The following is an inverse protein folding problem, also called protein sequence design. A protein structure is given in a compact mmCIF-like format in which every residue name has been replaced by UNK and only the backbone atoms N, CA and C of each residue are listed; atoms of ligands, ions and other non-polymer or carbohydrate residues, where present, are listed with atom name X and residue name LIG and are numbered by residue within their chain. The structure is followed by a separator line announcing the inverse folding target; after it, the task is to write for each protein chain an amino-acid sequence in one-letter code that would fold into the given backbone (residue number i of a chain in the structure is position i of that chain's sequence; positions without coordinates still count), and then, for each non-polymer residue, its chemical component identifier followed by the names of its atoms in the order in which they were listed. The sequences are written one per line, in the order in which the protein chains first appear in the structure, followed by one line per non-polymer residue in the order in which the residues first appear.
data_IF_352385419824
#
_entry.id   IF_352385419824
#
_cell.length_a   1.000
_cell.length_b   1.000
_cell.length_c   1.000
_cell.angle_alpha   90.00
_cell.angle_beta   90.00
_cell.angle_gamma   90.00
#
_symmetry.space_group_name_H-M   'P 1'
#
loop_
_entity.id
_entity.type
_entity.pdbx_description
1 polymer ?
#
# COMPACT_ATOMS: atom_id res chain seq x y z
N UNK A 1 19.73 -8.92 -15.50
CA UNK A 1 19.08 -8.35 -16.15
C UNK A 1 18.92 -7.18 -16.28
N UNK A 2 19.78 -5.86 -16.98
CA UNK A 2 20.48 -5.04 -16.98
C UNK A 2 18.78 -4.24 -17.41
N UNK A 3 18.94 -3.15 -16.57
CA UNK A 3 17.68 -2.42 -16.18
C UNK A 3 17.75 -0.98 -16.84
N UNK A 4 18.20 -1.18 -18.49
CA UNK A 4 18.57 0.39 -19.65
C UNK A 4 17.55 0.01 -20.70
N UNK A 5 16.87 -1.35 -20.80
CA UNK A 5 15.84 -1.80 -21.62
C UNK A 5 14.59 -1.78 -21.16
N UNK A 6 14.23 -0.69 -20.65
CA UNK A 6 13.03 -0.90 -19.48
C UNK A 6 11.48 -0.09 -20.36
N UNK A 7 12.28 1.28 -21.30
CA UNK A 7 11.42 2.32 -21.44
C UNK A 7 10.17 1.91 -22.56
N UNK A 8 10.79 0.30 -23.42
CA UNK A 8 9.81 -0.49 -24.40
C UNK A 8 9.43 -1.91 -23.54
N UNK A 9 9.87 -2.50 -22.25
CA UNK A 9 9.12 -3.23 -22.07
C UNK A 9 8.47 -3.61 -21.09
N UNK A 10 6.88 -2.87 -21.28
CA UNK A 10 5.72 -2.23 -19.93
C UNK A 10 5.37 -3.12 -19.02
N UNK A 11 5.70 -3.47 -18.24
CA UNK A 11 4.97 -4.53 -16.92
C UNK A 11 5.76 -5.60 -16.83
N UNK A 12 7.21 -5.82 -16.91
CA UNK A 12 7.41 -7.13 -16.32
C UNK A 12 6.86 -7.50 -15.21
N UNK A 13 6.69 -9.13 -15.22
CA UNK A 13 6.57 -10.09 -13.77
C UNK A 13 7.53 -10.61 -13.50
N UNK A 14 7.84 -10.68 -12.51
CA UNK A 14 8.51 -11.70 -11.81
C UNK A 14 8.22 -12.55 -10.64
N UNK A 15 8.19 -14.10 -10.79
CA UNK A 15 7.45 -15.10 -9.93
C UNK A 15 8.23 -16.03 -9.80
N UNK A 16 7.93 -16.27 -8.76
CA UNK A 16 8.62 -17.47 -7.94
C UNK A 16 7.23 -18.76 -7.66
N UNK A 17 7.51 -19.46 -8.23
CA UNK A 17 6.24 -20.41 -8.00
C UNK A 17 6.75 -21.83 -6.94
N UNK A 18 7.08 -21.57 -6.26
CA UNK A 18 7.30 -22.32 -5.05
C UNK A 18 8.63 -21.30 -3.94
N UNK A 19 7.91 -20.80 -2.78
CA UNK A 19 7.83 -20.13 -2.29
C UNK A 19 9.10 -20.64 -0.69
N UNK A 20 8.59 -21.43 -0.55
CA UNK A 20 9.33 -22.28 0.86
C UNK A 20 10.82 -22.85 -0.32
N UNK A 21 11.37 -22.58 0.54
CA UNK A 21 13.42 -23.01 0.88
C UNK A 21 13.23 -21.73 -0.79
N UNK A 22 12.82 -21.13 -1.06
CA UNK A 22 13.23 -20.41 -2.37
C UNK A 22 14.01 -19.13 -2.04
N UNK A 23 15.43 -19.25 -2.63
CA UNK A 23 16.55 -18.34 -2.85
C UNK A 23 16.35 -16.69 -2.99
N UNK A 24 15.33 -16.42 -3.27
CA UNK A 24 14.79 -15.28 -3.57
C UNK A 24 14.09 -14.64 -2.96
N UNK A 25 13.29 -15.47 -1.75
CA UNK A 25 12.65 -14.75 -0.69
C UNK A 25 13.45 -14.97 0.24
N UNK A 26 14.32 -14.13 1.27
CA UNK A 26 14.99 -14.25 2.59
C UNK A 26 14.49 -14.90 3.68
N UNK A 27 13.29 -14.24 3.54
CA UNK A 27 12.90 -14.16 5.12
C UNK A 27 11.79 -15.65 5.75
N UNK A 28 12.17 -16.98 5.11
CA UNK A 28 11.71 -18.42 4.94
C UNK A 28 11.29 -18.84 6.56
N UNK A 29 11.66 -18.17 7.65
CA UNK A 29 11.45 -18.72 8.93
C UNK A 29 10.65 -17.63 9.46
N UNK A 30 10.65 -16.41 9.03
CA UNK A 30 9.39 -15.60 10.00
C UNK A 30 8.20 -15.26 8.82
N UNK A 31 8.78 -15.24 8.04
CA UNK A 31 7.39 -14.39 6.39
C UNK A 31 7.12 -15.77 5.65
N UNK A 32 7.50 -16.43 5.14
CA UNK A 32 7.11 -17.39 4.06
C UNK A 32 6.55 -18.66 4.68
N UNK A 33 7.36 -19.50 5.68
CA UNK A 33 6.75 -20.69 6.57
C UNK A 33 5.45 -20.50 7.57
N UNK A 34 5.75 -19.13 8.02
CA UNK A 34 4.36 -18.82 9.40
C UNK A 34 3.51 -18.57 8.64
N UNK A 35 3.57 -17.56 7.32
CA UNK A 35 2.13 -17.62 6.95
C UNK A 35 1.64 -18.43 5.63
N UNK A 36 2.51 -19.36 5.22
CA UNK A 36 2.05 -20.57 4.31
C UNK A 36 2.03 -19.82 3.19
N UNK A 37 3.07 -19.35 2.70
CA UNK A 37 3.24 -18.56 1.13
C UNK A 37 3.51 -19.62 0.09
N UNK A 38 3.55 -20.09 -0.50
CA UNK A 38 3.16 -20.83 -1.52
C UNK A 38 3.89 -20.37 -2.73
N UNK A 39 3.25 -19.36 -3.25
CA UNK A 39 3.87 -18.36 -4.39
C UNK A 39 3.93 -17.39 -3.90
N UNK A 40 4.77 -16.54 -4.80
CA UNK A 40 5.44 -14.91 -4.82
C UNK A 40 4.69 -14.40 -6.53
N UNK A 41 4.19 -13.48 -6.75
CA UNK A 41 4.38 -12.64 -8.10
C UNK A 41 4.57 -11.49 -8.00
N UNK A 42 5.21 -10.88 -8.49
CA UNK A 42 5.07 -9.61 -8.67
C UNK A 42 5.03 -8.49 -10.40
N UNK A 43 4.90 -7.43 -10.29
CA UNK A 43 5.01 -6.80 -11.46
C UNK A 43 4.91 -4.94 -11.32
N UNK A 44 5.22 -4.50 -12.00
CA UNK A 44 5.46 -2.89 -12.13
C UNK A 44 5.62 -2.50 -13.09
N UNK A 45 5.90 -1.11 -12.94
CA UNK A 45 6.34 -0.05 -13.96
C UNK A 45 6.90 1.61 -14.05
N UNK A 46 6.99 1.87 -14.64
CA UNK A 46 7.54 3.27 -14.57
C UNK A 46 6.12 4.49 -14.90
N UNK A 47 5.77 5.20 -13.93
CA UNK A 47 5.21 6.28 -13.57
C UNK A 47 5.47 7.32 -14.70
N UNK A 48 4.70 8.15 -14.76
CA UNK A 48 5.06 9.48 -15.56
C UNK A 48 6.09 10.45 -14.82
N UNK A 49 5.77 10.44 -13.46
CA UNK A 49 6.76 11.09 -12.98
C UNK A 49 8.36 10.39 -12.85
N UNK A 50 8.88 9.41 -14.42
CA UNK A 50 10.32 8.51 -14.00
C UNK A 50 10.03 7.92 -12.61
N UNK A 51 9.08 8.06 -11.32
CA UNK A 51 9.12 7.17 -10.69
C UNK A 51 8.88 5.66 -10.18
N UNK A 52 9.25 4.63 -10.10
CA UNK A 52 9.14 3.07 -10.16
C UNK A 52 7.70 2.85 -9.27
N UNK A 53 6.96 2.34 -9.81
CA UNK A 53 6.09 1.67 -8.97
C UNK A 53 6.36 0.17 -9.09
N UNK A 54 5.82 -0.80 -8.37
CA UNK A 54 5.96 -2.14 -8.02
C UNK A 54 4.82 -2.76 -7.06
N UNK A 55 3.87 -3.97 -7.71
CA UNK A 55 3.44 -4.83 -6.66
C UNK A 55 3.52 -6.10 -6.41
N UNK A 56 3.87 -6.51 -5.13
CA UNK A 56 4.30 -7.38 -4.64
C UNK A 56 3.51 -8.02 -3.89
N UNK A 57 2.74 -9.58 -4.62
CA UNK A 57 1.76 -10.50 -3.55
C UNK A 57 2.80 -11.74 -3.44
N UNK A 58 2.22 -11.78 -1.85
CA UNK A 58 2.59 -13.31 -1.57
C UNK A 58 1.60 -14.19 -1.37
N UNK A 59 1.04 -15.42 -1.96
CA UNK A 59 -0.18 -16.17 -2.38
C UNK A 59 -0.03 -17.32 -1.47
N UNK A 60 -1.06 -17.62 -0.47
CA UNK A 60 -1.11 -19.04 0.11
C UNK A 60 -1.54 -19.54 -0.73
N UNK A 61 -1.45 -19.68 -1.83
CA UNK A 61 -2.01 -20.39 -3.18
C UNK A 61 -0.83 -20.57 -3.98
N UNK A 62 -0.93 -21.39 -5.17
CA UNK A 62 0.56 -21.69 -6.35
C UNK A 62 -0.36 -20.82 -7.23
N UNK A 63 0.14 -19.85 -7.71
CA UNK A 63 -0.21 -19.50 -9.33
C UNK A 63 0.33 -20.01 -10.62
N UNK A 64 -0.84 -20.24 -11.56
CA UNK A 64 -0.21 -21.41 -12.73
C UNK A 64 0.40 -20.34 -13.74
N UNK A 65 1.50 -20.92 -14.00
CA UNK A 65 2.62 -20.50 -14.78
C UNK A 65 1.49 -19.36 -15.90
N UNK A 66 0.95 -19.76 -17.11
CA UNK A 66 -0.09 -19.35 -17.30
C UNK A 66 -1.23 -18.17 -17.46
N UNK A 67 -1.05 -18.03 -15.85
CA UNK A 67 -1.84 -16.93 -15.17
C UNK A 67 -0.49 -15.89 -15.00
N UNK A 68 0.50 -16.05 -14.86
CA UNK A 68 1.03 -14.71 -14.42
C UNK A 68 1.43 -13.72 -15.57
N UNK A 69 1.32 -13.95 -16.97
CA UNK A 69 1.35 -13.21 -18.17
C UNK A 69 0.36 -12.48 -18.32
N UNK A 70 -0.56 -12.90 -17.55
CA UNK A 70 -1.90 -11.90 -17.39
C UNK A 70 -1.76 -10.46 -16.40
N UNK A 71 -1.11 -10.67 -15.57
CA UNK A 71 -0.62 -9.59 -15.02
C UNK A 71 -0.12 -8.48 -14.62
N UNK A 72 0.55 -8.61 -16.29
CA UNK A 72 1.49 -7.88 -16.99
C UNK A 72 0.25 -6.25 -17.68
N UNK A 73 -1.25 -6.98 -18.26
CA UNK A 73 -2.03 -6.09 -18.12
C UNK A 73 -2.92 -5.11 -17.06
N UNK A 74 -2.54 -5.76 -15.64
CA UNK A 74 -3.02 -5.35 -14.38
C UNK A 74 -1.58 -4.31 -14.19
N UNK A 75 -0.97 -3.91 -14.72
CA UNK A 75 0.20 -3.40 -14.04
C UNK A 75 -0.05 -1.60 -14.64
N UNK A 76 -0.69 -1.90 -16.33
CA UNK A 76 -1.28 -0.61 -16.65
C UNK A 76 -2.61 -0.59 -16.01
N UNK A 77 -3.30 -1.21 -15.91
CA UNK A 77 -4.81 0.05 -14.69
C UNK A 77 -4.24 0.58 -13.39
N UNK A 78 -2.94 -0.02 -12.23
CA UNK A 78 -2.20 -0.17 -11.61
C UNK A 78 -1.57 1.33 -11.83
N UNK A 79 -0.91 1.31 -12.90
CA UNK A 79 -0.16 2.61 -13.55
C UNK A 79 -1.17 4.00 -13.27
N UNK A 80 -2.17 3.55 -13.89
CA UNK A 80 -3.83 4.64 -14.20
C UNK A 80 -3.92 5.05 -13.08
N UNK A 81 -4.36 4.31 -11.81
CA UNK A 81 -5.36 4.37 -10.74
C UNK A 81 -3.86 5.04 -9.79
N UNK A 82 -2.66 5.34 -10.07
CA UNK A 82 -1.34 5.63 -8.84
C UNK A 82 -0.97 7.01 -9.86
N UNK A 83 -1.25 7.34 -11.05
CA UNK A 83 -0.69 8.58 -11.86
C UNK A 83 -1.57 9.97 -10.83
N UNK A 84 -2.41 10.04 -10.26
CA UNK A 84 -3.41 10.65 -9.80
C UNK A 84 -2.70 11.86 -8.35
N UNK A 85 -1.61 10.36 -7.72
CA UNK A 85 -1.24 10.77 -6.72
C UNK A 85 0.54 10.74 -6.50
N UNK A 86 1.03 11.20 -7.73
CA UNK A 86 2.34 11.35 -8.41
C UNK A 86 2.44 12.26 -7.87
N UNK A 87 3.46 12.77 -7.35
CA UNK A 87 3.85 14.49 -7.23
C UNK A 87 3.84 15.32 -5.73
N UNK A 88 2.43 14.48 -5.46
CA UNK A 88 1.19 15.07 -3.91
C UNK A 88 1.98 14.61 -2.68
N UNK A 89 2.07 15.22 -1.64
CA UNK A 89 2.19 14.47 -0.35
C UNK A 89 0.66 13.50 -0.08
N UNK A 90 0.62 12.68 -0.51
CA UNK A 90 -0.36 11.53 -0.22
C UNK A 90 -1.11 11.22 1.08
N UNK A 91 0.21 10.72 2.17
CA UNK A 91 -0.14 10.74 3.65
C UNK A 91 0.52 12.20 4.43
N UNK A 92 0.39 13.54 3.53
CA UNK A 92 0.57 14.60 4.78
C UNK A 92 -0.90 14.32 5.80
N UNK A 93 0.17 14.64 6.72
CA UNK A 93 -0.46 15.27 7.84
C UNK A 93 -1.65 16.77 7.59
N UNK A 94 -2.64 16.59 8.05
CA UNK A 94 -3.44 17.63 7.45
C UNK A 94 -3.38 18.33 9.15
N UNK A 95 -3.04 19.45 8.83
CA UNK A 95 -3.64 20.18 9.80
C UNK A 95 -4.87 20.57 10.80
N UNK A 96 -5.86 20.63 9.34
CA UNK A 96 -6.75 21.88 9.39
C UNK A 96 -8.20 20.34 9.94
N UNK A 97 -7.90 19.08 9.97
CA UNK A 97 -8.51 17.78 10.32
C UNK A 97 -8.80 17.90 11.73
N UNK A 98 -7.13 18.26 12.24
CA UNK A 98 -7.13 18.32 14.07
C UNK A 98 -7.53 19.27 14.39
N UNK A 99 -7.51 20.41 13.98
CA UNK A 99 -8.18 21.98 14.68
C UNK A 99 -9.66 21.53 14.13
N UNK A 100 -10.49 21.33 13.50
CA UNK A 100 -11.55 20.66 13.65
C UNK A 100 -12.15 19.63 14.91
N UNK A 101 -11.50 19.04 15.17
CA UNK A 101 -11.46 17.81 16.11
C UNK A 101 -11.06 18.50 17.81
N UNK A 102 -9.70 19.36 17.55
CA UNK A 102 -9.89 20.08 18.23
C UNK A 102 -11.00 21.40 19.32
N UNK A 103 -11.47 21.82 18.16
CA UNK A 103 -12.33 22.71 18.20
C UNK A 103 -13.83 22.18 18.75
N UNK A 104 -14.09 21.13 18.60
CA UNK A 104 -15.43 20.01 18.85
C UNK A 104 -15.69 19.93 19.63
N UNK A 105 -14.38 19.06 20.70
CA UNK A 105 -13.99 19.11 21.66
C UNK A 105 -14.05 20.22 22.85
N UNK A 106 -13.43 21.13 21.91
CA UNK A 106 -13.78 22.62 23.28
C UNK A 106 -14.98 22.93 23.35
N UNK A 107 -15.35 23.26 21.85
CA UNK A 107 -16.99 23.33 22.40
C UNK A 107 -18.06 22.15 23.00
N UNK A 108 -17.46 21.24 23.12
CA UNK A 108 -18.34 20.46 23.72
C UNK A 108 -18.15 20.45 25.40
N UNK A 109 -17.23 20.24 25.59
CA UNK A 109 -16.49 20.86 27.16
C UNK A 109 -16.79 22.32 27.61
N UNK A 110 -16.95 23.25 26.89
CA UNK A 110 -17.30 24.30 27.04
C UNK A 110 -19.21 24.61 27.79
N UNK A 111 -19.44 23.81 27.00
CA UNK A 111 -20.79 23.16 26.46
C UNK A 111 -21.47 22.37 27.82
N UNK A 112 -21.29 21.59 28.09
CA UNK A 112 -20.85 20.64 29.07
C UNK A 112 -20.95 21.55 30.81
N UNK A 113 -19.81 22.54 30.75
CA UNK A 113 -19.95 23.30 31.87
C UNK A 113 -20.79 24.25 32.24
N UNK A 114 -21.61 24.92 31.50
CA UNK A 114 -22.76 25.67 30.79
C UNK A 114 -23.76 25.10 31.31
N UNK A 115 -23.96 24.11 31.34
CA UNK A 115 -25.16 23.34 31.52
C UNK A 115 -25.21 22.99 33.05
N UNK A 116 -24.28 22.42 34.15
CA UNK A 116 -23.76 21.70 34.91
C UNK A 116 -24.75 23.19 36.06
N UNK A 117 -25.84 22.32 36.70
CA UNK A 117 -26.21 22.96 37.88
C UNK A 117 -25.31 23.06 38.79
N UNK A 118 -24.50 24.72 39.00
CA UNK A 118 -23.72 24.74 40.17
C UNK A 118 -24.55 24.40 41.15
N UNK A 119 -23.80 22.95 42.28
CA UNK A 119 -24.34 23.63 43.64
C UNK A 119 -23.48 24.49 44.64
N UNK A 120 -24.11 25.63 44.69
CA UNK A 120 -23.59 26.48 45.26
C UNK A 120 -23.49 26.33 46.99
N UNK A 121 -22.62 25.97 47.80
CA UNK A 121 -22.06 25.75 48.90
C UNK A 121 -23.13 26.52 49.57
N UNK A 122 -23.93 26.18 50.49
CA UNK A 122 -24.06 26.73 51.31
C UNK A 122 -24.93 26.00 52.67
#
# INVERSE_FOLDING_TARGET
MLIGDMSKKTYNTFYVPESVGSPYIPTQDDFVIPNGIKSVLGFGGVLSSSELFVVIMFSKASIPADAVNKFSAIGAGVKEAVEPFVGNKVFAYNRDSDRRDHWIKHRSLQNHWRNTPSKRAA
#
